data_IF_893832082310
#
_entry.id   IF_893832082310
#
_cell.length_a   1.000
_cell.length_b   1.000
_cell.length_c   1.000
_cell.angle_alpha   90.00
_cell.angle_beta   90.00
_cell.angle_gamma   90.00
#
_symmetry.space_group_name_H-M   'P 1'
#
loop_
_entity.id
_entity.type
_entity.pdbx_description
1 polymer ?
#
# COMPACT_ATOMS: atom_id res chain seq x y z
N UNK A 1 2.55 14.05 -5.84
CA UNK A 1 1.88 12.84 -5.67
C UNK A 1 0.55 13.14 -4.95
N UNK A 2 -0.04 14.53 -5.62
CA UNK A 2 -1.43 14.69 -5.47
C UNK A 2 -1.75 13.90 -6.73
N UNK A 3 -3.18 13.35 -6.74
CA UNK A 3 -3.94 12.99 -8.26
C UNK A 3 -3.24 11.42 -8.99
N UNK A 4 -2.13 11.37 -8.79
CA UNK A 4 -1.33 9.95 -9.06
C UNK A 4 -0.66 8.80 -8.16
N UNK A 5 -2.00 8.46 -7.86
CA UNK A 5 -1.56 7.00 -6.88
C UNK A 5 -0.94 5.73 -7.02
N UNK A 6 -0.47 5.45 -8.53
CA UNK A 6 -0.18 4.37 -9.15
C UNK A 6 1.27 5.07 -9.66
N UNK A 7 1.78 6.33 -8.69
CA UNK A 7 3.36 6.71 -9.33
C UNK A 7 4.56 6.08 -8.27
N UNK A 8 4.95 5.26 -8.45
CA UNK A 8 5.53 4.65 -7.83
C UNK A 8 6.94 5.85 -7.40
N UNK A 9 7.87 5.18 -6.68
CA UNK A 9 8.84 6.44 -6.33
C UNK A 9 9.65 5.34 -5.05
N UNK A 10 10.78 6.37 -5.17
CA UNK A 10 11.91 5.21 -4.29
C UNK A 10 11.46 5.79 -3.06
N UNK A 11 11.07 6.48 -2.49
CA UNK A 11 10.41 7.51 -0.98
C UNK A 11 9.06 7.23 -0.54
N UNK A 12 7.87 7.45 -1.11
CA UNK A 12 6.81 7.38 -1.08
C UNK A 12 5.69 6.05 -1.22
N UNK A 13 5.48 5.90 -2.65
CA UNK A 13 4.68 5.03 -3.20
C UNK A 13 5.37 3.79 -3.92
N UNK A 14 4.86 2.59 -2.80
CA UNK A 14 5.72 1.39 -3.40
C UNK A 14 4.83 0.65 -4.00
N UNK A 15 4.83 -0.20 -5.30
CA UNK A 15 3.90 -1.34 -6.06
C UNK A 15 4.45 -2.52 -4.98
N UNK A 16 3.59 -3.69 -4.51
CA UNK A 16 3.92 -4.61 -3.56
C UNK A 16 4.30 -5.82 -4.79
N UNK A 17 5.13 -6.57 -4.73
CA UNK A 17 5.18 -7.40 -5.34
C UNK A 17 4.79 -9.00 -4.98
N UNK A 18 4.68 -9.79 -5.54
CA UNK A 18 4.51 -11.44 -5.04
C UNK A 18 3.12 -11.35 -4.16
N UNK A 19 2.38 -9.98 -4.10
CA UNK A 19 1.06 -9.83 -3.37
C UNK A 19 0.24 -9.18 -4.56
N UNK A 20 -1.01 -9.87 -4.22
CA UNK A 20 -2.25 -9.70 -5.26
C UNK A 20 -3.06 -8.38 -4.36
N UNK A 21 -3.45 -8.40 -3.30
CA UNK A 21 -4.25 -7.42 -2.34
C UNK A 21 -3.34 -7.29 -1.42
N UNK A 22 -2.87 -6.16 -0.68
CA UNK A 22 -2.50 -4.69 -1.20
C UNK A 22 -1.85 -5.01 -2.76
N UNK A 23 -2.44 -3.68 -3.86
CA UNK A 23 -1.22 -3.62 -4.79
C UNK A 23 -0.09 -2.40 -4.45
N UNK A 24 -0.37 -1.86 -3.50
CA UNK A 24 0.66 -0.44 -3.21
C UNK A 24 0.63 -0.01 -2.03
N UNK A 25 1.81 0.47 -1.07
CA UNK A 25 1.98 0.58 0.23
C UNK A 25 2.71 2.27 -0.11
N UNK A 26 1.79 3.52 0.40
CA UNK A 26 2.44 4.94 0.54
C UNK A 26 2.56 4.71 2.09
N UNK A 27 4.15 5.39 2.22
CA UNK A 27 4.68 5.43 3.22
C UNK A 27 4.51 7.31 3.83
N UNK A 28 3.85 7.45 5.17
CA UNK A 28 3.89 8.35 5.47
C UNK A 28 4.22 8.89 6.62
N UNK A 29 5.37 9.19 6.84
CA UNK A 29 6.08 9.46 8.69
C UNK A 29 5.95 8.03 8.74
N UNK A 30 5.37 7.55 10.19
CA UNK A 30 4.97 6.61 10.74
C UNK A 30 3.65 5.58 10.79
N UNK A 31 3.25 6.45 9.51
CA UNK A 31 2.21 4.87 8.96
C UNK A 31 2.71 5.05 7.79
N UNK A 32 1.91 3.43 7.27
CA UNK A 32 1.69 2.75 6.08
C UNK A 32 0.31 2.53 5.70
N UNK A 33 -0.15 2.75 4.55
CA UNK A 33 -1.34 3.24 4.13
C UNK A 33 -1.59 2.30 2.88
N UNK A 34 -2.04 0.67 3.14
CA UNK A 34 -1.86 -0.13 2.70
C UNK A 34 -2.65 0.32 1.41
N UNK A 35 -3.71 0.13 -0.36
CA UNK A 35 -4.41 0.58 -0.65
C UNK A 35 -4.49 -0.56 -2.44
N UNK A 36 -5.60 -0.52 -3.20
CA UNK A 36 -5.55 -0.46 -4.31
C UNK A 36 -6.01 0.44 -5.11
N UNK A 37 -6.16 0.14 -6.78
CA UNK A 37 -6.45 1.57 -7.37
C UNK A 37 -7.50 0.47 -8.38
N UNK A 38 -8.53 0.63 -8.62
CA UNK A 38 -9.47 0.28 -9.62
C UNK A 38 -10.11 1.27 -10.54
N UNK A 39 -9.89 1.30 -11.56
CA UNK A 39 -10.62 2.76 -12.34
C UNK A 39 -10.12 3.89 -12.08
N UNK A 40 -11.17 4.98 -11.44
CA UNK A 40 -10.77 6.17 -10.98
C UNK A 40 -10.90 5.81 -9.25
N UNK A 41 -11.04 4.91 -8.61
CA UNK A 41 -10.93 4.61 -7.22
C UNK A 41 -9.91 4.27 -6.57
N UNK A 42 -9.22 4.55 -5.07
CA UNK A 42 -8.62 4.51 -4.47
C UNK A 42 -8.96 3.63 -3.41
N UNK A 43 -9.06 2.42 -2.96
CA UNK A 43 -9.44 1.60 -1.79
C UNK A 43 -8.57 1.45 -0.78
N UNK A 44 -8.99 2.03 0.34
CA UNK A 44 -7.59 1.90 1.47
C UNK A 44 -7.82 1.05 2.21
N UNK A 45 -7.33 0.13 2.38
CA UNK A 45 -7.38 -1.24 3.04
C UNK A 45 -7.06 -1.36 4.66
N UNK A 46 -6.01 -0.94 4.83
CA UNK A 46 -5.36 -0.58 6.02
C UNK A 46 -4.55 0.69 6.32
N UNK A 47 -4.25 1.34 7.61
CA UNK A 47 -4.05 2.50 7.99
C UNK A 47 -2.95 1.46 9.36
N UNK A 48 -1.49 1.71 8.78
CA UNK A 48 -1.01 0.36 10.24
C UNK A 48 0.06 1.34 10.40
N UNK A 49 0.82 1.49 11.62
CA UNK A 49 2.04 1.86 12.09
C UNK A 49 3.22 1.31 11.24
N UNK A 50 3.93 1.88 11.31
CA UNK A 50 5.59 1.44 10.74
C UNK A 50 6.09 0.11 11.23
N UNK A 51 5.90 -0.16 12.70
CA UNK A 51 6.43 -1.36 12.72
C UNK A 51 5.44 -2.54 12.57
N UNK A 52 4.19 -2.37 12.59
CA UNK A 52 3.05 -3.68 12.55
C UNK A 52 3.08 -3.70 11.24
N UNK A 53 3.51 -3.03 10.24
CA UNK A 53 2.98 -3.38 8.84
C UNK A 53 3.77 -4.25 8.00
N UNK A 54 4.39 -4.73 8.46
CA UNK A 54 4.89 -6.21 7.82
C UNK A 54 3.92 -7.54 8.34
N UNK A 55 3.93 -7.04 9.90
CA UNK A 55 2.83 -8.43 10.68
C UNK A 55 1.66 -8.54 9.65
N UNK A 56 0.95 -6.95 9.56
CA UNK A 56 -0.42 -6.76 8.67
C UNK A 56 -0.02 -7.62 7.80
N UNK A 57 0.67 -6.85 6.90
CA UNK A 57 1.20 -7.80 5.28
C UNK A 57 1.30 -8.99 5.17
N UNK A 58 1.39 -9.83 6.22
CA UNK A 58 1.85 -10.90 6.27
C UNK A 58 0.50 -11.88 6.75
N UNK A 59 -0.63 -10.92 7.38
CA UNK A 59 -1.75 -11.90 7.66
C UNK A 59 -2.78 -11.92 6.92
N UNK A 60 -2.92 -10.73 6.04
CA UNK A 60 -3.75 -10.04 5.41
C UNK A 60 -3.75 -10.12 4.01
N UNK A 61 -1.86 -10.09 3.45
CA UNK A 61 -1.84 -9.86 2.47
C UNK A 61 -2.34 -11.16 1.61
N UNK A 62 -2.80 -10.91 -0.15
CA UNK A 62 -3.25 -12.17 -0.62
C UNK A 62 -2.10 -12.34 -1.46
N UNK A 63 -1.60 -13.46 -1.67
CA UNK A 63 -0.53 -13.66 -3.18
C UNK A 63 -1.34 -13.98 -4.44
N UNK A 64 -0.13 -13.43 -5.26
CA UNK A 64 -0.85 -13.46 -6.97
C UNK A 64 -0.63 -15.11 -7.13
#
# INVERSE_FOLDING_TARGET
>A
LRHEPTKTSRSRIKHLRGVARPQYRLRVEEVRVFYDVSSSTVEVLAIVTKPEAESWLAQFGSSK
#
